data_IF_496824005379
#
_entry.id   IF_496824005379
#
_cell.length_a   1.000
_cell.length_b   1.000
_cell.length_c   1.000
_cell.angle_alpha   90.00
_cell.angle_beta   90.00
_cell.angle_gamma   90.00
#
_symmetry.space_group_name_H-M   'P 1'
#
loop_
_entity.id
_entity.type
_entity.pdbx_description
1 polymer ?
#
# COMPACT_ATOMS: atom_id res chain seq x y z
N UNK A 1 62.14 -25.39 -67.81
CA UNK A 1 61.24 -24.98 -67.62
C UNK A 1 60.89 -24.98 -65.89
N UNK A 2 60.74 -23.98 -65.26
CA UNK A 2 60.50 -23.87 -63.63
C UNK A 2 58.95 -23.65 -63.57
N UNK A 3 57.66 -24.32 -63.04
CA UNK A 3 56.34 -24.50 -62.93
C UNK A 3 56.32 -23.10 -61.58
N UNK A 4 55.25 -22.42 -62.03
CA UNK A 4 55.12 -21.38 -60.54
C UNK A 4 54.33 -21.75 -59.85
N UNK A 5 54.71 -21.69 -58.24
CA UNK A 5 54.32 -22.10 -57.26
C UNK A 5 53.41 -21.53 -56.64
N UNK A 6 51.96 -21.92 -56.58
CA UNK A 6 50.81 -21.08 -56.05
C UNK A 6 50.94 -21.12 -54.73
N UNK A 7 51.04 -19.98 -54.04
CA UNK A 7 50.64 -20.35 -52.55
C UNK A 7 49.11 -19.86 -52.21
N UNK A 8 48.86 -20.85 -51.77
CA UNK A 8 47.13 -21.15 -50.90
C UNK A 8 46.50 -20.37 -49.92
N UNK A 9 46.87 -19.11 -49.86
CA UNK A 9 46.48 -18.45 -48.53
C UNK A 9 44.82 -19.13 -47.37
N UNK A 10 45.09 -19.63 -46.37
CA UNK A 10 43.81 -20.24 -45.85
C UNK A 10 43.68 -19.18 -45.34
N UNK A 11 42.45 -18.71 -45.60
CA UNK A 11 41.72 -17.68 -44.44
C UNK A 11 41.08 -18.44 -43.85
N UNK A 12 41.43 -18.15 -42.70
CA UNK A 12 40.53 -18.71 -40.99
C UNK A 12 39.35 -18.01 -40.92
N UNK A 13 38.14 -19.11 -40.91
CA UNK A 13 36.99 -18.45 -39.99
C UNK A 13 36.88 -17.87 -39.14
N UNK A 14 36.25 -16.91 -39.10
CA UNK A 14 36.38 -15.95 -37.93
C UNK A 14 34.98 -17.09 -36.73
N UNK A 15 35.53 -16.75 -35.62
CA UNK A 15 34.89 -17.72 -34.63
C UNK A 15 33.85 -16.87 -34.53
N UNK A 16 32.19 -17.67 -34.12
CA UNK A 16 31.12 -16.82 -33.74
C UNK A 16 31.11 -16.49 -32.09
N UNK A 17 31.06 -15.18 -32.00
CA UNK A 17 30.89 -14.73 -30.50
C UNK A 17 29.49 -15.19 -29.97
N UNK A 18 28.98 -16.17 -29.92
CA UNK A 18 28.13 -16.53 -29.15
C UNK A 18 27.17 -17.17 -28.18
N UNK A 19 28.80 -17.65 -27.55
CA UNK A 19 28.71 -17.84 -26.10
C UNK A 19 28.29 -17.16 -24.89
N UNK A 20 28.57 -16.18 -25.31
CA UNK A 20 28.97 -14.65 -24.24
C UNK A 20 27.16 -13.94 -23.98
N UNK A 21 26.66 -13.83 -24.73
CA UNK A 21 25.53 -12.97 -24.81
C UNK A 21 24.51 -13.60 -24.18
N UNK A 22 24.60 -14.99 -24.12
CA UNK A 22 23.07 -15.91 -23.61
C UNK A 22 23.37 -15.73 -22.06
N UNK A 23 24.52 -16.22 -21.59
CA UNK A 23 25.43 -15.99 -20.33
C UNK A 23 24.75 -14.16 -19.84
N UNK A 24 25.40 -13.64 -20.34
CA UNK A 24 24.92 -12.19 -19.69
C UNK A 24 22.95 -11.66 -20.06
N UNK A 25 22.41 -12.22 -20.54
CA UNK A 25 20.82 -12.47 -20.38
C UNK A 25 20.50 -12.86 -19.41
N UNK A 26 20.94 -14.28 -19.60
CA UNK A 26 20.27 -14.92 -17.90
C UNK A 26 20.51 -14.41 -17.09
N UNK A 27 21.60 -13.75 -16.27
CA UNK A 27 22.37 -12.98 -15.19
C UNK A 27 21.28 -11.56 -15.41
N UNK A 28 20.94 -10.77 -16.31
CA UNK A 28 20.63 -10.08 -15.99
C UNK A 28 18.93 -10.29 -15.92
N UNK A 29 18.11 -11.18 -16.17
CA UNK A 29 16.47 -11.69 -15.63
C UNK A 29 16.73 -11.92 -14.52
N UNK A 30 17.95 -13.12 -13.63
CA UNK A 30 17.71 -13.06 -12.69
C UNK A 30 17.86 -12.02 -11.62
N UNK A 31 19.09 -11.08 -11.84
CA UNK A 31 18.87 -9.02 -11.01
C UNK A 31 17.48 -8.90 -10.92
N UNK A 32 16.65 -8.81 -12.56
CA UNK A 32 15.54 -7.97 -12.13
C UNK A 32 14.79 -8.60 -11.81
N UNK A 33 14.47 -9.96 -11.82
CA UNK A 33 13.51 -10.99 -10.66
C UNK A 33 13.67 -10.59 -9.26
N UNK A 34 14.72 -10.89 -8.81
CA UNK A 34 15.23 -10.62 -7.52
C UNK A 34 15.18 -9.53 -7.17
N UNK A 35 15.02 -8.19 -7.58
CA UNK A 35 14.74 -6.36 -7.63
C UNK A 35 13.76 -6.69 -7.25
N UNK A 36 12.60 -6.90 -8.40
CA UNK A 36 11.42 -6.43 -8.21
C UNK A 36 10.78 -7.24 -7.30
N UNK A 37 11.05 -8.67 -7.23
CA UNK A 37 10.64 -9.14 -5.90
C UNK A 37 11.01 -8.59 -4.23
N UNK A 38 11.68 -8.19 -4.10
CA UNK A 38 12.70 -7.25 -3.02
C UNK A 38 11.63 -6.06 -2.62
N UNK A 39 11.62 -5.13 -4.10
CA UNK A 39 10.60 -4.59 -3.71
C UNK A 39 9.12 -4.46 -3.80
N UNK A 40 8.55 -5.48 -3.95
CA UNK A 40 7.69 -5.79 -3.54
C UNK A 40 7.36 -5.82 -2.56
N UNK A 41 8.04 -6.96 -2.16
CA UNK A 41 8.16 -7.30 -0.42
C UNK A 41 8.09 -6.12 0.48
N UNK A 42 9.00 -4.92 -0.07
CA UNK A 42 9.02 -3.96 1.00
C UNK A 42 7.85 -2.88 0.70
N UNK A 43 7.16 -2.90 -0.20
CA UNK A 43 6.00 -2.60 -0.72
C UNK A 43 4.46 -2.86 -0.10
N UNK A 44 5.05 -3.55 0.20
CA UNK A 44 4.02 -4.96 1.54
C UNK A 44 3.73 -4.67 2.64
N UNK A 45 5.13 -5.00 3.66
CA UNK A 45 6.01 -4.81 4.45
C UNK A 45 5.46 -3.57 4.99
N UNK A 46 5.96 -2.25 4.46
CA UNK A 46 5.95 -0.81 4.38
C UNK A 46 5.12 -0.09 4.86
N UNK A 47 3.74 -1.35 4.81
CA UNK A 47 2.35 -0.45 4.90
C UNK A 47 2.08 -0.78 6.18
N UNK A 48 3.00 -1.44 7.32
CA UNK A 48 2.67 -1.86 8.72
C UNK A 48 3.25 -0.56 9.45
N UNK A 49 2.86 0.73 8.94
CA UNK A 49 3.00 1.66 10.25
C UNK A 49 1.54 1.31 11.38
N UNK A 50 1.84 0.01 12.05
CA UNK A 50 0.64 0.50 13.28
C UNK A 50 0.74 1.85 13.84
N UNK A 51 -0.40 2.42 13.71
CA UNK A 51 -1.11 3.48 14.22
C UNK A 51 -0.83 3.47 15.73
N UNK A 52 -0.35 3.81 16.86
CA UNK A 52 0.05 3.30 18.35
C UNK A 52 -1.63 4.27 18.62
N UNK A 53 -2.74 2.82 18.56
CA UNK A 53 -3.76 3.26 19.48
C UNK A 53 -3.45 3.27 20.59
N UNK A 54 -3.96 4.25 21.98
CA UNK A 54 -3.57 4.45 23.13
C UNK A 54 -3.50 3.43 24.18
N UNK A 55 -2.48 2.54 24.86
CA UNK A 55 -2.20 1.42 25.39
C UNK A 55 -3.84 1.40 26.50
N UNK A 56 -3.93 0.44 27.10
CA UNK A 56 -4.97 0.23 28.26
C UNK A 56 -4.96 0.95 29.33
N UNK A 57 -3.48 1.30 29.49
CA UNK A 57 -3.09 2.59 30.65
C UNK A 57 -3.81 3.83 29.94
N UNK A 58 -4.16 4.36 28.86
CA UNK A 58 -4.59 5.33 28.71
C UNK A 58 -5.98 5.34 28.41
N UNK A 59 -7.18 5.83 29.89
CA UNK A 59 -8.38 6.14 29.78
C UNK A 59 -9.05 6.40 28.00
N UNK A 60 -9.68 5.82 27.91
CA UNK A 60 -10.27 5.95 26.19
C UNK A 60 -10.95 6.74 26.85
N UNK A 61 -11.98 7.11 27.34
CA UNK A 61 -12.73 8.56 27.22
C UNK A 61 -12.93 9.18 26.40
N UNK A 62 -13.61 9.11 25.12
CA UNK A 62 -14.13 10.01 23.91
C UNK A 62 -15.22 10.95 24.59
N UNK A 63 -15.14 11.98 25.02
CA UNK A 63 -15.76 12.61 25.64
C UNK A 63 -16.34 13.70 24.84
N UNK A 64 -17.65 13.39 23.71
CA UNK A 64 -18.47 13.96 22.99
C UNK A 64 -19.62 15.12 23.04
N UNK A 65 -19.65 16.14 22.65
CA UNK A 65 -20.98 17.32 22.68
C UNK A 65 -21.39 17.34 21.37
N UNK A 66 -23.03 17.19 21.13
CA UNK A 66 -23.66 17.47 20.25
C UNK A 66 -24.39 18.92 20.02
N UNK A 67 -24.74 19.63 18.99
CA UNK A 67 -25.46 20.22 19.12
C UNK A 67 -26.12 20.56 17.77
N UNK A 68 -27.43 20.16 17.43
CA UNK A 68 -28.59 20.41 16.41
C UNK A 68 -28.46 21.64 16.45
N UNK A 69 -28.26 22.13 14.98
CA UNK A 69 -28.04 23.41 14.14
C UNK A 69 -28.58 23.40 13.09
N UNK A 70 -29.81 24.80 12.62
CA UNK A 70 -29.96 24.72 11.60
C UNK A 70 -28.96 25.32 10.42
N UNK A 71 -29.34 25.30 8.91
CA UNK A 71 -28.86 25.57 7.85
C UNK A 71 -27.77 26.98 7.97
N UNK A 72 -27.81 27.77 8.87
CA UNK A 72 -27.52 29.05 9.66
C UNK A 72 -26.38 29.20 10.61
N UNK A 73 -26.30 27.62 11.04
CA UNK A 73 -25.82 27.58 12.27
C UNK A 73 -26.23 28.00 13.83
N UNK A 74 -27.52 28.30 13.59
CA UNK A 74 -28.14 28.05 15.06
C UNK A 74 -28.95 27.54 15.57
N UNK A 75 -28.61 27.51 17.04
CA UNK A 75 -29.26 26.59 17.72
C UNK A 75 -30.52 25.91 17.25
N UNK A 76 -31.38 24.88 16.87
CA UNK A 76 -32.53 24.36 16.85
C UNK A 76 -33.47 24.72 17.50
N UNK A 77 -34.59 25.60 17.82
CA UNK A 77 -35.05 26.17 19.10
C UNK A 77 -36.07 24.85 19.64
N UNK A 78 -35.95 24.55 20.79
CA UNK A 78 -36.94 23.79 21.76
C UNK A 78 -37.29 22.49 20.82
N UNK A 79 -36.77 21.62 20.84
CA UNK A 79 -37.89 20.19 20.54
C UNK A 79 -37.03 19.30 21.09
N UNK A 80 -37.17 18.61 22.08
CA UNK A 80 -36.27 17.15 22.19
C UNK A 80 -36.49 16.34 21.19
N UNK A 81 -35.30 16.05 20.67
CA UNK A 81 -35.17 15.27 19.71
C UNK A 81 -34.34 13.87 20.15
N UNK A 82 -35.07 12.96 19.90
CA UNK A 82 -33.76 11.42 20.16
C UNK A 82 -32.67 11.51 19.29
N UNK A 83 -31.50 10.99 20.01
CA UNK A 83 -30.63 11.30 19.07
C UNK A 83 -30.20 9.72 19.16
N UNK A 84 -29.22 8.83 17.80
CA UNK A 84 -28.68 7.76 18.27
C UNK A 84 -27.27 7.90 17.79
N UNK A 85 -26.16 7.57 18.53
CA UNK A 85 -25.16 7.67 18.32
C UNK A 85 -23.92 6.16 18.30
N UNK A 86 -23.69 5.51 17.07
CA UNK A 86 -23.15 4.34 16.34
C UNK A 86 -21.53 4.93 16.14
N UNK A 87 -20.89 3.81 17.24
CA UNK A 87 -19.12 3.89 16.83
C UNK A 87 -18.60 3.04 15.82
N UNK A 88 -17.77 2.97 15.16
CA UNK A 88 -17.22 1.79 14.34
C UNK A 88 -16.18 2.29 14.42
N UNK A 89 -15.30 1.22 13.95
CA UNK A 89 -13.69 0.91 14.08
C UNK A 89 -13.15 1.36 12.77
N UNK A 90 -14.10 1.01 11.74
CA UNK A 90 -14.01 1.19 10.36
C UNK A 90 -14.68 2.14 9.90
N UNK A 91 -14.08 2.93 8.80
CA UNK A 91 -14.21 3.91 7.54
C UNK A 91 -16.03 4.08 6.93
N UNK A 92 -15.60 2.86 6.43
CA UNK A 92 -16.97 2.42 6.06
C UNK A 92 -17.76 1.57 6.59
N UNK A 93 -18.00 1.77 7.45
CA UNK A 93 -19.16 1.03 8.50
C UNK A 93 -18.76 -0.24 9.17
N UNK A 94 -19.64 -1.02 9.35
CA UNK A 94 -20.31 -2.43 9.27
C UNK A 94 -20.82 -2.74 10.87
N UNK A 95 -20.39 -3.63 11.58
CA UNK A 95 -20.92 -3.95 13.25
C UNK A 95 -21.10 -2.71 13.99
N UNK A 96 -21.53 -1.62 14.74
CA UNK A 96 -21.17 -0.85 15.79
C UNK A 96 -20.32 -1.92 16.75
N UNK A 97 -19.59 -1.11 17.31
CA UNK A 97 -18.48 -1.08 18.36
C UNK A 97 -19.02 -0.49 19.95
N UNK A 98 -20.05 0.64 19.67
CA UNK A 98 -20.97 0.99 20.65
C UNK A 98 -22.32 1.64 20.11
N UNK A 99 -23.26 2.41 21.00
CA UNK A 99 -24.31 2.27 20.29
C UNK A 99 -25.08 3.09 21.30
N UNK A 100 -25.33 4.43 21.96
CA UNK A 100 -25.86 5.33 22.63
C UNK A 100 -27.13 5.46 22.26
N UNK A 101 -27.98 6.00 22.96
CA UNK A 101 -29.46 6.31 22.82
C UNK A 101 -29.77 7.52 23.59
N UNK A 102 -30.54 8.29 23.55
CA UNK A 102 -31.47 9.39 24.55
C UNK A 102 -31.81 10.80 23.91
N UNK A 103 -31.79 11.98 24.77
CA UNK A 103 -32.50 13.16 24.36
C UNK A 103 -31.29 13.69 24.08
N UNK A 104 -31.54 15.10 23.33
CA UNK A 104 -30.41 16.22 23.44
C UNK A 104 -30.70 16.92 25.00
N UNK A 105 -29.34 16.63 25.19
CA UNK A 105 -29.30 17.11 26.93
C UNK A 105 -28.95 15.84 27.93
N UNK A 106 -29.21 15.01 27.23
CA UNK A 106 -28.83 13.71 28.26
C UNK A 106 -28.77 12.52 27.27
N UNK A 107 -27.81 12.33 26.33
CA UNK A 107 -27.41 11.08 25.72
C UNK A 107 -27.07 10.22 26.65
N UNK A 108 -27.77 8.73 26.91
CA UNK A 108 -27.20 7.72 27.76
C UNK A 108 -26.62 6.76 26.99
#
# INVERSE_FOLDING_TARGET
>A
MQSPRVHKMNFLPERPAHSGFHHLMTVAALLFYFSGVATLFIAITGQINPAQASGPDSNRVLAYQLRLTDTSGTAVADGTKNIKIKFYTASTGGTPVHCDCGTTGTPV
#
